data_IF_217070892653
#
_entry.id   IF_217070892653
#
_cell.length_a   1.000
_cell.length_b   1.000
_cell.length_c   1.000
_cell.angle_alpha   90.00
_cell.angle_beta   90.00
_cell.angle_gamma   90.00
#
_symmetry.space_group_name_H-M   'P 1'
#
loop_
_entity.id
_entity.type
_entity.pdbx_description
1 polymer ?
#
# COMPACT_ATOMS: atom_id res chain seq x y z
N UNK A 1 -1.84 -12.38 12.05
CA UNK A 1 -2.23 -12.88 10.79
C UNK A 1 -1.29 -14.06 10.72
N UNK A 2 -1.12 -15.04 10.72
CA UNK A 2 -0.25 -16.36 10.33
C UNK A 2 -1.35 -17.05 8.77
N UNK A 3 -0.14 -16.66 7.71
CA UNK A 3 -0.81 -17.62 6.36
C UNK A 3 0.13 -18.36 5.89
N UNK A 4 -0.56 -19.49 5.11
CA UNK A 4 0.10 -20.58 4.86
C UNK A 4 0.85 -20.13 3.43
N UNK A 5 2.23 -20.65 3.20
CA UNK A 5 3.26 -20.84 1.86
C UNK A 5 2.16 -21.88 1.01
N UNK A 6 2.13 -21.53 -0.66
CA UNK A 6 0.99 -22.16 -1.17
C UNK A 6 1.92 -22.30 -2.35
N UNK A 7 1.57 -23.74 -3.10
CA UNK A 7 2.29 -23.76 -4.32
C UNK A 7 1.98 -22.40 -5.62
N UNK A 8 3.44 -21.99 -6.03
CA UNK A 8 2.59 -21.53 -7.39
C UNK A 8 3.50 -21.70 -8.57
N UNK A 9 2.74 -22.41 -9.64
CA UNK A 9 3.46 -23.28 -10.31
C UNK A 9 4.54 -24.46 -10.22
N UNK A 10 5.25 -24.92 -11.05
CA UNK A 10 5.91 -26.00 -11.06
C UNK A 10 6.70 -26.18 -9.90
N UNK A 11 7.43 -25.01 -9.94
CA UNK A 11 8.86 -24.64 -8.88
C UNK A 11 9.01 -23.29 -7.73
N UNK A 12 8.10 -22.60 -7.72
CA UNK A 12 7.68 -21.60 -7.16
C UNK A 12 6.81 -21.71 -6.02
N UNK A 13 6.80 -20.81 -5.13
CA UNK A 13 6.31 -20.64 -3.63
C UNK A 13 5.56 -19.35 -4.01
N UNK A 14 4.20 -19.36 -3.06
CA UNK A 14 3.69 -17.55 -3.00
C UNK A 14 3.00 -17.65 -1.45
N UNK A 15 3.21 -16.60 -0.82
CA UNK A 15 2.52 -16.02 0.22
C UNK A 15 0.95 -15.04 0.17
N UNK A 16 0.00 -15.55 0.76
CA UNK A 16 -1.27 -14.69 0.04
C UNK A 16 -1.10 -13.16 1.26
N UNK A 17 -0.79 -11.79 0.38
CA UNK A 17 -1.12 -11.02 0.79
C UNK A 17 -2.93 -10.45 1.46
N UNK A 18 -2.62 -10.30 2.82
CA UNK A 18 -3.88 -9.83 3.11
C UNK A 18 -4.72 -8.51 2.31
N UNK A 19 -6.00 -8.87 2.14
CA UNK A 19 -6.48 -8.09 1.47
C UNK A 19 -6.52 -6.44 1.71
N UNK A 20 -6.56 -6.36 3.04
CA UNK A 20 -6.70 -4.92 3.48
C UNK A 20 -5.52 -4.28 3.48
N UNK A 21 -4.03 -5.03 3.26
CA UNK A 21 -2.76 -4.24 2.29
C UNK A 21 -2.83 -4.15 1.50
N UNK A 22 -3.45 -4.97 0.74
CA UNK A 22 -3.47 -4.79 -0.57
C UNK A 22 -4.44 -3.37 -1.01
N UNK A 23 -5.29 -2.96 -0.20
CA UNK A 23 -6.30 -2.33 -0.44
C UNK A 23 -6.13 -0.72 0.44
N UNK A 24 -4.79 -0.96 0.95
CA UNK A 24 -4.27 0.22 1.73
C UNK A 24 -3.19 0.74 1.17
N UNK A 25 -2.81 -0.44 0.49
CA UNK A 25 -1.85 0.43 -0.59
C UNK A 25 -1.90 0.38 -1.91
N UNK A 26 -2.82 0.46 -2.42
CA UNK A 26 -3.62 0.07 -3.85
C UNK A 26 -2.58 -0.80 -4.63
N UNK A 27 -1.94 -1.63 -4.09
CA UNK A 27 -1.63 -3.14 -5.27
C UNK A 27 -2.41 -3.87 -6.43
N UNK A 28 -1.85 -3.56 -7.53
CA UNK A 28 -2.26 -3.81 -8.55
C UNK A 28 -2.06 -5.45 -8.93
N UNK A 29 -2.59 -6.36 -9.35
CA UNK A 29 -2.27 -7.51 -10.35
C UNK A 29 -0.92 -6.74 -11.40
N UNK A 30 0.24 -7.26 -11.33
CA UNK A 30 1.26 -6.53 -12.47
C UNK A 30 2.22 -5.96 -11.73
N UNK A 31 1.87 -5.31 -10.42
CA UNK A 31 2.88 -4.68 -10.13
C UNK A 31 4.24 -4.93 -9.80
N UNK A 32 5.48 -3.87 -10.18
CA UNK A 32 6.60 -4.65 -9.88
C UNK A 32 6.84 -4.57 -8.38
N UNK A 33 7.54 -5.31 -7.77
CA UNK A 33 7.83 -5.56 -6.38
C UNK A 33 8.93 -5.79 -6.64
N UNK A 34 9.82 -4.79 -5.50
CA UNK A 34 11.27 -5.37 -5.24
C UNK A 34 11.29 -5.87 -3.99
N UNK A 35 12.02 -7.49 -4.30
CA UNK A 35 12.27 -8.56 -3.24
C UNK A 35 13.65 -8.76 -2.96
N UNK A 36 13.93 -8.09 -1.34
CA UNK A 36 15.03 -8.84 -0.57
C UNK A 36 15.02 -10.04 0.56
N UNK A 37 16.27 -10.54 0.28
CA UNK A 37 16.09 -11.72 1.15
C UNK A 37 17.17 -11.46 2.41
N UNK A 38 16.79 -12.18 3.38
CA UNK A 38 18.00 -11.91 4.65
C UNK A 38 17.89 -13.73 4.89
N UNK A 39 18.92 -14.65 4.27
CA UNK A 39 18.58 -15.81 4.48
C UNK A 39 19.03 -16.40 6.13
N UNK A 40 19.85 -15.60 6.56
CA UNK A 40 19.78 -15.58 8.47
C UNK A 40 18.99 -15.46 9.42
N UNK A 41 18.32 -14.06 8.62
CA UNK A 41 17.09 -14.16 9.89
C UNK A 41 15.87 -14.66 8.66
N UNK A 42 15.61 -15.42 8.45
CA UNK A 42 14.56 -15.87 7.42
C UNK A 42 13.10 -15.43 7.16
N UNK A 43 14.03 -13.78 6.84
CA UNK A 43 12.98 -13.00 6.68
C UNK A 43 12.97 -12.87 4.83
N UNK A 44 12.08 -12.44 4.21
CA UNK A 44 11.61 -11.64 2.70
C UNK A 44 11.05 -10.21 3.10
N UNK A 45 12.00 -9.05 2.78
CA UNK A 45 11.21 -8.04 2.52
C UNK A 45 11.08 -7.60 1.19
N UNK A 46 9.49 -7.15 1.12
CA UNK A 46 8.86 -6.75 -0.06
C UNK A 46 8.50 -5.22 -0.41
N UNK A 47 9.02 -4.45 -1.02
CA UNK A 47 8.87 -3.11 -1.52
C UNK A 47 7.92 -2.83 -2.52
N UNK A 48 6.49 -2.47 -2.32
CA UNK A 48 5.83 -2.73 -3.67
C UNK A 48 5.87 -0.62 -4.05
N UNK A 49 5.97 -0.80 -5.13
CA UNK A 49 6.43 0.68 -5.70
C UNK A 49 4.85 1.03 -5.60
N UNK A 50 3.74 0.55 -5.47
CA UNK A 50 2.33 1.49 -5.34
C UNK A 50 1.97 2.34 -4.06
N UNK A 51 2.94 1.89 -3.00
CA UNK A 51 3.08 2.77 -1.77
C UNK A 51 3.31 4.14 -2.19
N UNK A 52 2.12 4.84 -2.93
CA UNK A 52 1.82 6.58 -2.51
C UNK A 52 1.08 6.77 -1.16
N UNK A 53 1.53 7.48 -0.37
CA UNK A 53 0.99 8.07 0.77
C UNK A 53 -0.38 8.73 0.31
N UNK A 54 -1.59 8.79 0.49
CA UNK A 54 -2.99 9.18 0.64
C UNK A 54 -2.23 10.64 0.99
N UNK A 55 -2.21 11.41 0.34
CA UNK A 55 -2.08 12.98 0.29
C UNK A 55 -3.18 13.15 1.20
N UNK A 56 -3.29 13.71 2.50
CA UNK A 56 -3.76 14.46 3.48
C UNK A 56 -4.43 15.76 2.74
N UNK A 57 -5.90 16.07 2.46
CA UNK A 57 -6.20 16.89 1.90
C UNK A 57 -6.39 18.24 2.91
N UNK A 58 -5.10 18.98 2.24
CA UNK A 58 -4.73 20.15 2.59
C UNK A 58 -5.89 20.98 3.50
N UNK A 59 -6.09 20.62 5.16
CA UNK A 59 -6.91 21.46 5.87
C UNK A 59 -6.76 22.82 5.50
N UNK A 60 -7.73 23.47 4.38
CA UNK A 60 -7.99 24.34 4.50
C UNK A 60 -9.93 24.11 4.81
N UNK A 61 -9.89 23.98 5.53
CA UNK A 61 -11.59 24.27 6.34
C UNK A 61 -10.99 25.83 6.83
N UNK A 62 -11.73 26.27 6.96
CA UNK A 62 -12.33 28.21 7.55
C UNK A 62 -11.25 29.19 7.31
N UNK A 63 -11.38 30.42 6.48
CA UNK A 63 -11.97 31.56 7.01
C UNK A 63 -12.35 32.14 5.76
N UNK A 64 -14.17 32.50 5.18
CA UNK A 64 -14.99 33.67 5.92
C UNK A 64 -15.78 33.42 4.88
N UNK A 65 -17.28 33.70 5.26
CA UNK A 65 -18.57 33.95 4.91
C UNK A 65 -18.56 35.28 5.93
N UNK A 66 -18.85 36.48 5.34
CA UNK A 66 -19.12 37.09 5.71
C UNK A 66 -19.75 37.96 4.56
N UNK A 67 -20.77 38.00 3.92
CA UNK A 67 -21.31 39.01 3.83
C UNK A 67 -21.37 40.77 4.09
N UNK A 68 -21.83 41.59 3.16
CA UNK A 68 -22.09 42.92 3.30
C UNK A 68 -20.97 44.07 2.86
N UNK A 69 -20.73 44.73 1.57
CA UNK A 69 -20.53 46.19 1.45
C UNK A 69 -21.28 46.42 -0.10
N UNK A 70 -22.05 46.53 -0.96
CA UNK A 70 -22.46 48.14 -0.96
C UNK A 70 -21.36 49.19 -1.61
N UNK A 71 -21.71 48.71 -2.94
CA UNK A 71 -21.17 50.05 -3.71
C UNK A 71 -22.55 50.15 -4.86
#
# INVERSE_FOLDING_TARGET
MIHRVIRSGKSSLAVIVPAEFIHALGIKPGDKVKVATNKEKGTVNLHFSGAIQLHLPSSQSEIQKKKAKST
#
